data_IF_300232997592
#
_entry.id   IF_300232997592
#
_cell.length_a   1.000
_cell.length_b   1.000
_cell.length_c   1.000
_cell.angle_alpha   90.00
_cell.angle_beta   90.00
_cell.angle_gamma   90.00
#
_symmetry.space_group_name_H-M   'P 1'
#
loop_
_entity.id
_entity.type
_entity.pdbx_description
1 polymer ?
#
# COMPACT_ATOMS: atom_id res chain seq x y z
N UNK A 1 2.85 9.87 5.22
CA UNK A 1 1.38 9.13 5.99
C UNK A 1 1.59 8.97 7.50
N UNK A 2 1.16 8.97 8.75
CA UNK A 2 1.22 8.85 10.13
C UNK A 2 0.22 7.29 10.04
N UNK A 3 0.68 6.29 9.89
CA UNK A 3 -0.35 4.89 10.10
C UNK A 3 -0.69 5.44 11.33
N UNK A 4 -0.15 5.34 12.48
CA UNK A 4 -0.99 5.78 13.67
C UNK A 4 -2.19 6.22 13.96
N UNK A 5 -1.51 7.89 13.37
CA UNK A 5 -3.08 8.41 13.42
C UNK A 5 -3.96 7.97 12.49
N UNK A 6 -3.69 7.72 11.81
CA UNK A 6 -4.77 6.86 10.18
C UNK A 6 -5.61 6.00 11.65
N UNK A 7 -4.45 4.89 11.97
CA UNK A 7 -5.63 3.85 13.01
C UNK A 7 -6.60 4.87 13.92
N UNK A 8 -6.13 6.20 14.27
CA UNK A 8 -6.76 6.48 15.59
C UNK A 8 -7.87 7.29 15.09
N UNK A 9 -8.30 7.86 14.05
CA UNK A 9 -8.53 8.87 12.99
C UNK A 9 -10.09 7.94 12.63
N UNK A 10 -9.22 6.80 12.23
CA UNK A 10 -10.91 5.62 11.81
C UNK A 10 -10.83 4.76 12.56
N UNK A 11 -10.55 4.91 13.96
CA UNK A 11 -10.74 3.56 14.92
C UNK A 11 -12.16 3.57 15.96
N UNK A 12 -12.65 4.97 15.22
CA UNK A 12 -14.13 5.02 16.11
C UNK A 12 -14.02 5.17 17.70
N UNK A 13 -13.01 5.70 18.35
CA UNK A 13 -12.68 5.83 19.67
C UNK A 13 -12.76 7.20 19.88
N UNK A 14 -13.07 8.29 19.45
CA UNK A 14 -12.70 9.46 19.16
C UNK A 14 -11.50 10.35 19.09
N UNK A 15 -11.08 11.29 19.12
CA UNK A 15 -9.84 11.62 19.33
C UNK A 15 -9.54 12.33 20.42
N UNK A 16 -8.44 12.83 21.19
CA UNK A 16 -8.73 13.16 22.48
C UNK A 16 -8.05 14.81 22.08
N UNK A 17 -8.72 15.58 21.74
CA UNK A 17 -8.78 16.76 21.36
C UNK A 17 -8.79 17.95 22.93
N UNK A 18 -7.58 18.62 23.12
CA UNK A 18 -7.86 19.45 24.20
C UNK A 18 -8.31 20.98 23.75
N UNK A 19 -9.39 21.17 23.50
CA UNK A 19 -9.89 22.94 24.09
C UNK A 19 -8.90 24.00 25.31
N UNK A 20 -8.68 25.24 24.48
CA UNK A 20 -8.07 25.87 25.33
C UNK A 20 -8.79 26.21 26.54
N UNK A 21 -8.47 26.20 27.98
CA UNK A 21 -9.23 26.60 28.86
C UNK A 21 -10.14 25.00 29.58
N UNK A 22 -10.36 23.96 28.56
CA UNK A 22 -10.68 22.83 29.26
C UNK A 22 -9.99 21.25 29.38
N UNK A 23 -10.49 20.38 30.13
CA UNK A 23 -9.83 19.35 30.48
C UNK A 23 -10.61 18.00 29.47
N UNK A 24 -9.72 17.48 28.64
CA UNK A 24 -9.88 16.65 27.75
C UNK A 24 -11.44 16.21 26.95
N UNK A 25 -11.55 16.67 25.65
CA UNK A 25 -12.78 16.40 25.33
C UNK A 25 -12.40 15.40 24.54
N UNK A 26 -13.39 14.07 24.62
CA UNK A 26 -13.28 13.26 23.11
C UNK A 26 -14.35 13.83 21.82
N UNK A 27 -13.65 14.08 20.74
CA UNK A 27 -14.29 14.21 19.53
C UNK A 27 -14.35 13.04 19.33
N UNK A 28 -15.64 12.93 18.99
CA UNK A 28 -15.96 11.88 17.99
C UNK A 28 -16.06 12.18 16.45
N UNK A 29 -14.82 11.40 15.50
CA UNK A 29 -15.02 12.16 14.10
C UNK A 29 -16.42 10.53 13.14
N UNK A 30 -16.97 11.01 12.94
CA UNK A 30 -17.93 10.28 12.23
C UNK A 30 -17.68 10.89 10.72
N UNK A 31 -17.59 9.95 9.77
CA UNK A 31 -17.47 10.03 8.39
C UNK A 31 -16.42 9.56 7.70
N UNK A 32 -16.00 9.76 6.46
CA UNK A 32 -15.13 9.04 5.61
C UNK A 32 -13.36 10.40 5.33
N UNK A 33 -13.05 9.98 5.17
CA UNK A 33 -11.60 10.94 5.53
C UNK A 33 -11.35 11.15 4.01
N UNK A 34 -10.98 11.55 3.31
CA UNK A 34 -10.25 11.82 2.13
C UNK A 34 -9.01 12.96 1.77
N UNK A 35 -8.05 11.97 1.51
CA UNK A 35 -7.04 12.90 1.44
C UNK A 35 -6.39 13.10 -0.09
N UNK A 36 -6.14 14.00 -0.65
CA UNK A 36 -6.14 14.59 -2.07
C UNK A 36 -4.90 14.74 -1.69
N UNK A 37 -3.88 14.14 -2.84
CA UNK A 37 -1.82 14.17 -3.20
C UNK A 37 -1.99 14.43 -4.19
N UNK A 38 -0.96 15.18 -4.64
CA UNK A 38 -0.50 14.82 -6.16
C UNK A 38 0.89 14.09 -6.25
N UNK A 39 1.18 13.78 -5.41
CA UNK A 39 2.34 12.87 -4.61
C UNK A 39 2.43 12.18 -4.33
N UNK A 40 2.30 10.83 -3.93
CA UNK A 40 2.02 9.40 -3.14
C UNK A 40 3.31 10.17 -1.63
N UNK A 41 2.67 9.98 -0.25
CA UNK A 41 3.40 10.25 0.69
C UNK A 41 3.90 8.67 1.19
N UNK A 42 5.16 8.79 1.78
CA UNK A 42 6.14 8.08 2.29
C UNK A 42 5.20 7.25 3.58
N UNK A 43 4.58 6.10 3.91
CA UNK A 43 4.28 5.70 4.99
C UNK A 43 4.88 5.87 6.15
N UNK A 44 4.91 5.90 7.22
CA UNK A 44 5.47 5.72 8.49
C UNK A 44 4.98 4.51 9.54
N UNK A 45 5.18 3.98 9.78
CA UNK A 45 4.64 3.23 10.76
C UNK A 45 4.14 1.76 10.52
N UNK A 46 3.31 0.53 11.41
CA UNK A 46 3.24 -0.75 11.42
C UNK A 46 1.83 -0.76 10.03
N UNK A 47 2.89 -1.46 8.77
CA UNK A 47 1.66 -1.88 7.53
C UNK A 47 1.08 -2.95 7.17
N UNK A 48 0.23 -3.41 8.64
CA UNK A 48 -0.25 -4.43 8.80
C UNK A 48 -1.91 -4.85 7.94
N UNK A 49 -2.04 -5.56 8.19
CA UNK A 49 -3.73 -5.74 7.87
C UNK A 49 -4.74 -5.13 7.95
N UNK A 50 -4.55 -4.04 8.94
CA UNK A 50 -5.20 -3.15 9.43
C UNK A 50 -5.08 -2.12 8.73
N UNK A 51 -4.14 -1.60 8.35
CA UNK A 51 -3.81 -0.24 7.28
C UNK A 51 -4.67 -0.78 6.14
N UNK A 52 -4.15 -1.98 5.31
CA UNK A 52 -4.96 -2.42 4.16
C UNK A 52 -6.60 -2.24 4.12
N UNK A 53 -7.08 -2.76 5.05
CA UNK A 53 -8.80 -2.33 5.67
C UNK A 53 -9.22 -0.68 5.18
N UNK A 54 -8.06 0.16 5.80
CA UNK A 54 -8.81 1.57 6.03
C UNK A 54 -8.18 2.21 4.96
N UNK A 55 -7.20 1.66 4.57
CA UNK A 55 -6.72 2.67 3.12
C UNK A 55 -7.18 2.18 1.97
N UNK A 56 -7.89 3.43 1.15
CA UNK A 56 -8.03 2.87 -0.54
C UNK A 56 -7.57 4.04 -1.28
N UNK A 57 -6.40 3.86 -2.05
CA UNK A 57 -5.60 4.56 -2.81
C UNK A 57 -6.35 4.49 -4.62
N UNK A 58 -7.48 5.53 -4.19
CA UNK A 58 -8.06 6.07 -5.84
C UNK A 58 -7.19 6.76 -6.38
N UNK A 59 -7.24 5.85 -7.90
CA UNK A 59 -6.17 7.00 -9.25
C UNK A 59 -7.26 7.92 -9.65
N UNK A 60 -7.00 9.14 -9.95
CA UNK A 60 -7.27 10.27 -10.89
C UNK A 60 -6.45 10.25 -11.77
N UNK A 61 -6.79 9.22 -12.69
CA UNK A 61 -6.26 8.45 -13.82
C UNK A 61 -6.36 10.00 -15.39
N UNK A 62 -7.73 10.62 -15.22
CA UNK A 62 -7.81 11.74 -16.17
C UNK A 62 -6.36 12.95 -16.09
N UNK A 63 -5.83 13.68 -17.10
CA UNK A 63 -5.43 14.78 -17.32
C UNK A 63 -6.55 15.81 -18.00
N UNK A 64 -6.53 16.34 -17.59
CA UNK A 64 -7.44 17.97 -17.87
C UNK A 64 -6.88 19.42 -18.40
N UNK A 65 -6.55 19.41 -19.73
CA UNK A 65 -5.66 20.47 -20.14
C UNK A 65 -5.70 21.38 -20.95
N UNK A 66 -5.37 22.81 -21.25
CA UNK A 66 -5.53 23.89 -22.03
C UNK A 66 -4.46 23.86 -23.28
N UNK A 67 -3.25 23.04 -22.95
CA UNK A 67 -2.17 22.66 -24.15
C UNK A 67 -2.97 21.91 -25.66
N UNK A 68 -2.19 22.91 -26.34
CA UNK A 68 -2.74 22.35 -27.76
C UNK A 68 -2.27 21.15 -28.31
N UNK A 69 -0.65 21.12 -27.75
CA UNK A 69 -0.26 19.48 -28.09
C UNK A 69 -0.21 18.86 -27.49
N UNK A 70 -0.35 18.78 -26.25
CA UNK A 70 -1.30 17.01 -25.55
C UNK A 70 -2.61 16.70 -26.40
N UNK A 71 -3.24 17.84 -26.54
CA UNK A 71 -4.63 17.88 -26.92
C UNK A 71 -4.50 16.92 -28.44
N UNK A 72 -3.74 17.27 -29.32
CA UNK A 72 -3.60 16.59 -30.55
C UNK A 72 -2.99 15.14 -30.86
N UNK A 73 -2.36 14.95 -29.13
CA UNK A 73 -2.27 13.41 -28.99
C UNK A 73 -2.94 12.90 -28.26
N UNK A 74 -3.98 13.38 -28.04
CA UNK A 74 -4.94 12.72 -27.53
C UNK A 74 -5.66 11.15 -28.14
N UNK A 75 -5.71 11.18 -29.04
CA UNK A 75 -5.66 9.57 -30.15
C UNK A 75 -4.68 8.81 -29.73
N UNK A 76 -3.91 8.87 -29.31
CA UNK A 76 -2.55 8.11 -28.38
C UNK A 76 -2.89 8.17 -27.07
N UNK A 77 -3.29 9.27 -26.52
CA UNK A 77 -3.35 9.23 -24.69
C UNK A 77 -4.74 9.12 -24.58
N UNK A 78 -5.36 8.12 -24.52
CA UNK A 78 -6.51 7.96 -23.71
C UNK A 78 -7.67 8.75 -22.42
N UNK A 79 -6.49 9.09 -21.87
CA UNK A 79 -6.87 9.82 -20.86
C UNK A 79 -6.87 11.65 -20.90
N UNK A 80 -6.35 11.99 -21.63
CA UNK A 80 -6.07 13.30 -21.83
C UNK A 80 -7.48 14.25 -22.56
N UNK A 81 -7.88 15.09 -21.63
CA UNK A 81 -9.40 15.56 -22.09
C UNK A 81 -8.78 17.20 -21.98
N UNK A 82 -9.91 18.04 -22.91
CA UNK A 82 -9.88 19.63 -22.89
C UNK A 82 -10.29 19.98 -21.26
N UNK A 83 -9.43 20.81 -20.85
CA UNK A 83 -9.84 21.63 -19.78
C UNK A 83 -11.11 22.28 -19.72
N UNK A 84 -11.85 22.60 -18.84
CA UNK A 84 -12.87 23.93 -18.74
C UNK A 84 -12.59 24.45 -17.65
N UNK A 85 -12.26 25.78 -17.43
CA UNK A 85 -12.14 26.63 -16.62
C UNK A 85 -12.91 26.72 -15.99
N UNK A 86 -14.56 26.63 -16.35
CA UNK A 86 -15.69 26.81 -15.93
C UNK A 86 -16.02 25.78 -14.41
N UNK A 87 -15.50 24.64 -14.68
CA UNK A 87 -15.85 23.44 -13.42
C UNK A 87 -14.93 23.99 -12.24
N UNK A 88 -13.81 24.86 -12.06
CA UNK A 88 -13.36 25.63 -10.69
C UNK A 88 -13.70 26.61 -10.32
N UNK A 89 -15.10 26.74 -11.06
CA UNK A 89 -15.86 28.49 -10.62
C UNK A 89 -16.78 28.22 -9.69
N UNK A 90 -16.83 29.42 -8.39
CA UNK A 90 -17.89 29.74 -7.88
C UNK A 90 -19.35 29.35 -8.09
N UNK A 91 -19.29 29.72 -9.43
CA UNK A 91 -20.87 29.51 -10.29
C UNK A 91 -21.02 28.81 -10.26
N UNK A 92 -20.48 27.38 -11.17
CA UNK A 92 -20.61 26.08 -11.58
C UNK A 92 -21.19 25.44 -10.08
N UNK A 93 -20.27 25.52 -9.03
CA UNK A 93 -20.42 24.89 -7.94
C UNK A 93 -21.87 25.28 -7.21
N UNK A 94 -22.21 26.50 -7.25
CA UNK A 94 -23.15 26.61 -7.08
C UNK A 94 -24.52 26.45 -7.85
N UNK A 95 -24.27 26.05 -9.21
CA UNK A 95 -25.47 25.71 -9.93
C UNK A 95 -25.27 24.40 -9.69
N UNK A 96 -24.58 23.54 -9.55
CA UNK A 96 -24.80 21.82 -9.76
C UNK A 96 -24.71 21.35 -8.08
N UNK A 97 -24.28 21.79 -7.24
CA UNK A 97 -24.26 21.57 -5.45
C UNK A 97 -25.61 20.49 -5.37
N UNK A 98 -26.84 21.01 -5.87
CA UNK A 98 -28.16 20.08 -5.38
C UNK A 98 -28.26 19.32 -6.40
N UNK A 99 -27.60 19.07 -7.63
CA UNK A 99 -27.46 18.04 -8.78
C UNK A 99 -26.24 17.15 -8.24
N UNK A 100 -25.43 17.00 -7.57
CA UNK A 100 -24.61 16.67 -6.75
C UNK A 100 -25.25 15.84 -5.80
N UNK A 101 -25.56 16.60 -4.90
CA UNK A 101 -26.63 15.88 -3.74
C UNK A 101 -27.50 14.96 -4.10
N UNK A 102 -28.15 15.29 -4.95
CA UNK A 102 -29.81 14.17 -5.60
C UNK A 102 -28.76 13.03 -6.04
N UNK A 103 -27.45 13.11 -6.80
CA UNK A 103 -26.58 12.29 -7.21
C UNK A 103 -25.94 11.79 -6.27
N UNK A 104 -25.14 11.72 -5.22
CA UNK A 104 -25.17 10.98 -4.04
C UNK A 104 -26.23 9.99 -3.04
N UNK A 105 -27.42 10.91 -3.12
CA UNK A 105 -28.62 10.25 -2.05
C UNK A 105 -28.60 9.40 -2.92
N UNK A 106 -29.30 9.19 -4.60
CA UNK A 106 -29.72 8.16 -5.67
C UNK A 106 -28.40 7.07 -5.28
N UNK A 107 -27.34 7.19 -5.32
CA UNK A 107 -26.04 6.04 -5.47
C UNK A 107 -26.51 5.27 -4.18
N UNK A 108 -26.47 6.19 -2.79
CA UNK A 108 -26.93 5.62 -1.94
C UNK A 108 -27.71 4.65 -1.29
N UNK A 109 -28.97 5.51 -1.77
CA UNK A 109 -29.87 4.40 -1.78
C UNK A 109 -30.24 3.28 -2.78
N UNK A 110 -29.72 3.58 -3.71
CA UNK A 110 -29.25 2.11 -4.36
C UNK A 110 -28.31 1.04 -3.85
N UNK A 111 -27.57 1.43 -3.17
CA UNK A 111 -26.20 0.51 -2.49
C UNK A 111 -26.91 0.36 -1.51
N UNK A 112 -27.63 0.93 -1.02
CA UNK A 112 -28.56 0.20 0.38
C UNK A 112 -29.76 -0.94 -0.47
N UNK A 113 -30.03 -0.92 -1.15
CA UNK A 113 -30.68 -1.52 -1.74
C UNK A 113 -30.56 -3.05 -2.49
N UNK A 114 -29.08 -2.67 -2.78
CA UNK A 114 -28.56 -4.07 -3.37
C UNK A 114 -27.65 -4.64 -2.57
N UNK A 115 -27.58 -4.10 -1.29
CA UNK A 115 -26.34 -4.84 0.27
C UNK A 115 -27.85 -4.54 1.25
N UNK A 116 -29.08 -5.16 1.52
CA UNK A 116 -29.74 -5.37 2.91
C UNK A 116 -29.37 -5.95 3.43
N UNK A 117 -28.37 -6.42 3.86
CA UNK A 117 -27.32 -7.17 5.02
C UNK A 117 -26.45 -6.14 5.47
N UNK A 118 -26.22 -5.16 5.40
CA UNK A 118 -25.24 -4.34 5.44
C UNK A 118 -25.31 -3.91 6.99
N UNK A 119 -23.78 -4.11 6.98
CA UNK A 119 -23.28 -3.43 8.51
C UNK A 119 -22.57 -2.87 8.06
N UNK A 120 -22.93 -1.21 8.15
CA UNK A 120 -21.75 -0.12 7.51
C UNK A 120 -20.63 -0.52 8.16
N UNK A 121 -19.67 -1.11 8.77
CA UNK A 121 -18.74 -1.12 8.96
C UNK A 121 -17.97 -2.35 7.96
N UNK A 122 -18.79 -3.38 7.23
CA UNK A 122 -18.00 -4.35 6.72
C UNK A 122 -17.98 -4.44 5.12
N UNK A 123 -18.46 -4.29 4.37
CA UNK A 123 -18.33 -4.35 2.64
C UNK A 123 -18.69 -3.06 2.15
N UNK A 124 -17.79 -1.78 2.33
CA UNK A 124 -17.87 -1.19 0.53
C UNK A 124 -16.88 -2.27 -0.72
N UNK A 125 -18.16 -2.67 -1.69
CA UNK A 125 -17.40 -2.75 -2.94
C UNK A 125 -16.18 -1.95 -3.35
N UNK A 126 -15.16 -2.69 -3.08
CA UNK A 126 -13.90 -2.01 -3.33
C UNK A 126 -13.67 -3.10 -4.60
N UNK A 127 -13.33 -2.11 -6.32
CA UNK A 127 -13.25 -2.59 -7.13
C UNK A 127 -11.59 -3.01 -6.92
N UNK A 128 -11.23 -4.47 -7.96
CA UNK A 128 -9.68 -5.03 -7.87
C UNK A 128 -9.27 -4.21 -8.08
N UNK A 129 -9.02 -3.08 -8.94
CA UNK A 129 -8.16 -1.78 -9.30
C UNK A 129 -7.48 -1.59 -8.20
N UNK A 130 -8.73 -0.79 -7.54
CA UNK A 130 -8.44 0.22 -6.01
C UNK A 130 -7.63 -0.88 -5.47
N UNK A 131 -8.22 -2.03 -5.17
CA UNK A 131 -7.44 -3.07 -4.22
C UNK A 131 -6.04 -3.70 -4.58
N UNK A 132 -5.60 -3.97 -5.79
CA UNK A 132 -4.65 -3.97 -6.33
C UNK A 132 -3.20 -3.08 -6.15
N UNK A 133 -3.89 -1.70 -6.54
CA UNK A 133 -3.31 -0.17 -6.36
C UNK A 133 -2.94 0.00 -4.74
N UNK A 134 -4.08 -0.28 -3.68
CA UNK A 134 -3.88 0.03 -2.37
C UNK A 134 -2.59 -1.23 -2.26
N UNK A 135 -2.75 -2.33 -2.71
CA UNK A 135 -1.62 -3.09 -1.68
C UNK A 135 -0.37 -2.80 -2.78
N UNK A 136 -0.20 -2.52 -3.96
CA UNK A 136 0.78 -1.85 -4.11
C UNK A 136 1.52 -0.69 -3.74
N UNK A 137 0.43 0.08 -3.42
CA UNK A 137 0.94 1.24 -2.58
C UNK A 137 1.57 1.04 -1.23
N UNK A 138 1.24 0.23 -0.45
CA UNK A 138 1.49 -0.26 0.62
C UNK A 138 3.45 -1.07 0.80
N UNK A 139 2.78 -1.97 -0.38
CA UNK A 139 4.34 -2.77 -0.72
C UNK A 139 5.61 -2.18 -1.09
N UNK A 140 5.18 -0.89 -1.98
CA UNK A 140 6.16 -0.28 -2.22
C UNK A 140 6.67 0.78 -0.78
N UNK A 141 6.34 0.76 0.24
CA UNK A 141 6.53 1.33 1.73
C UNK A 141 6.94 0.54 2.53
N UNK A 142 6.98 -0.63 2.27
CA UNK A 142 7.38 -1.49 3.10
C UNK A 142 9.08 -2.54 2.92
N UNK A 143 9.92 -1.66 3.60
CA UNK A 143 11.45 -1.31 2.90
C UNK A 143 11.55 -3.16 3.45
N UNK A 144 11.06 -3.83 3.98
CA UNK A 144 11.79 -5.07 4.89
C UNK A 144 11.15 -5.95 3.50
N UNK A 145 10.05 -5.91 3.00
CA UNK A 145 9.86 -6.36 1.91
C UNK A 145 10.17 -6.11 0.28
N UNK A 146 10.29 -5.01 0.23
CA UNK A 146 11.29 -4.56 -1.09
C UNK A 146 12.88 -4.83 -0.89
N UNK A 147 13.60 -5.12 -0.14
CA UNK A 147 14.66 -6.07 0.21
C UNK A 147 14.41 -7.43 -0.29
N UNK A 148 13.47 -7.74 0.81
CA UNK A 148 13.11 -9.46 0.10
C UNK A 148 12.60 -9.78 -1.35
N UNK A 149 11.99 -9.09 -2.26
CA UNK A 149 11.36 -8.89 -3.10
C UNK A 149 12.72 -8.41 -4.60
N UNK A 150 13.62 -7.59 -4.13
CA UNK A 150 15.19 -7.38 -4.66
C UNK A 150 15.98 -8.66 -5.01
N UNK A 151 15.76 -9.66 -4.10
CA UNK A 151 17.07 -10.88 -3.54
C UNK A 151 16.56 -11.78 -4.08
N UNK A 152 15.17 -11.81 -3.40
CA UNK A 152 14.45 -13.36 -3.59
C UNK A 152 13.33 -12.88 -4.46
N UNK A 153 12.91 -14.49 -5.26
CA UNK A 153 11.58 -14.30 -6.32
C UNK A 153 11.01 -15.29 -5.93
N UNK A 154 9.47 -15.61 -5.56
CA UNK A 154 8.42 -16.76 -5.44
C UNK A 154 8.82 -17.88 -6.02
N UNK A 155 8.44 -18.68 -5.60
CA UNK A 155 8.91 -20.13 -6.25
C UNK A 155 7.85 -21.20 -5.97
N UNK A 156 6.64 -21.30 -6.35
CA UNK A 156 5.66 -21.93 -6.02
C UNK A 156 6.06 -23.30 -6.32
N UNK A 157 7.04 -24.11 -6.57
CA UNK A 157 7.52 -25.32 -6.32
C UNK A 157 7.72 -25.73 -4.63
N UNK A 158 7.49 -27.12 -4.68
CA UNK A 158 7.30 -28.02 -3.50
C UNK A 158 9.07 -27.89 -3.23
N UNK A 159 9.36 -27.23 -2.59
CA UNK A 159 10.49 -27.38 -1.48
C UNK A 159 11.69 -26.12 -1.47
N UNK A 160 11.01 -25.04 -2.33
CA UNK A 160 11.77 -23.86 -1.89
C UNK A 160 11.65 -23.12 -0.77
N UNK A 161 11.99 -22.33 0.03
CA UNK A 161 12.46 -21.45 1.46
C UNK A 161 13.47 -21.11 1.32
N UNK A 162 13.30 -19.65 1.79
CA UNK A 162 14.47 -19.15 2.45
C UNK A 162 14.73 -18.93 3.85
N UNK A 163 15.67 -18.83 4.54
CA UNK A 163 15.99 -19.21 6.09
C UNK A 163 16.21 -17.61 6.64
N UNK A 164 15.32 -17.17 7.32
CA UNK A 164 15.66 -15.99 8.32
C UNK A 164 16.83 -15.54 8.24
N UNK A 165 18.47 -16.41 9.03
CA UNK A 165 19.14 -15.50 8.69
C UNK A 165 19.96 -15.48 7.04
N UNK A 166 19.81 -15.99 6.64
CA UNK A 166 19.92 -15.94 4.65
C UNK A 166 19.54 -14.84 4.59
N UNK A 167 18.54 -14.24 4.70
CA UNK A 167 17.52 -12.94 4.65
C UNK A 167 18.02 -11.43 5.73
N UNK A 168 18.36 -12.32 6.56
CA UNK A 168 18.98 -11.24 7.79
C UNK A 168 20.49 -10.89 7.36
N UNK A 169 21.17 -11.90 6.75
CA UNK A 169 22.48 -10.96 6.03
C UNK A 169 22.11 -10.24 5.18
N UNK A 170 21.20 -10.60 3.99
CA UNK A 170 21.28 -9.64 2.81
C UNK A 170 20.58 -8.30 3.42
N UNK A 171 19.61 -8.35 3.81
CA UNK A 171 18.97 -6.96 5.25
C UNK A 171 20.29 -5.99 5.43
N UNK A 172 20.02 -6.62 6.77
CA UNK A 172 21.61 -6.04 7.18
C UNK A 172 23.05 -5.24 6.28
N UNK A 173 23.37 -5.71 4.83
CA UNK A 173 24.04 -5.42 4.06
C UNK A 173 23.53 -4.40 3.00
N UNK A 174 22.45 -4.66 3.05
CA UNK A 174 21.60 -3.53 1.89
C UNK A 174 21.46 -1.72 2.38
N UNK A 175 21.62 -1.21 1.45
CA UNK A 175 21.72 0.69 1.27
C UNK A 175 20.62 0.82 2.62
N UNK A 176 19.56 0.76 2.04
CA UNK A 176 18.35 0.86 3.88
C UNK A 176 19.03 0.76 4.78
N UNK A 177 19.43 -0.44 4.96
CA UNK A 177 20.05 -0.49 6.79
C UNK A 177 21.06 0.43 6.95
N UNK A 178 22.16 0.44 6.08
CA UNK A 178 23.53 0.96 6.01
C UNK A 178 23.30 2.24 6.84
N UNK A 179 22.26 3.18 6.28
CA UNK A 179 21.76 4.50 5.85
C UNK A 179 20.82 4.67 7.40
N UNK A 180 20.32 4.10 8.29
CA UNK A 180 19.62 3.80 9.50
C UNK A 180 20.85 3.97 9.97
N UNK A 181 20.07 4.90 10.96
CA UNK A 181 20.47 5.96 12.45
C UNK A 181 20.91 4.31 13.70
N UNK A 182 21.72 4.44 14.42
CA UNK A 182 22.10 3.27 15.20
C UNK A 182 20.46 3.09 16.20
N UNK A 183 19.62 3.58 16.71
CA UNK A 183 18.82 3.96 17.47
C UNK A 183 17.76 3.30 16.28
N UNK A 184 17.39 3.52 14.95
CA UNK A 184 16.72 2.68 14.10
C UNK A 184 16.62 0.97 14.21
N UNK A 185 18.10 0.92 13.59
CA UNK A 185 18.75 -0.42 13.52
C UNK A 185 18.30 -1.37 14.98
N UNK A 186 18.59 -0.64 16.03
CA UNK A 186 18.28 -1.38 16.96
C UNK A 186 16.77 -1.45 17.90
N UNK A 187 16.15 -0.60 17.44
CA UNK A 187 14.80 -0.40 18.13
C UNK A 187 13.64 -0.90 16.69
N UNK A 188 13.54 -0.39 15.87
CA UNK A 188 12.49 -0.50 14.67
C UNK A 188 13.26 -1.67 13.58
N UNK A 189 13.98 -2.11 13.19
CA UNK A 189 14.62 -2.79 12.36
C UNK A 189 16.02 -4.12 13.24
N UNK A 190 15.47 -3.94 14.94
CA UNK A 190 16.21 -5.07 14.90
C UNK A 190 15.89 -6.46 14.72
N UNK A 191 16.55 -7.13 14.58
CA UNK A 191 16.28 -8.74 14.34
C UNK A 191 15.03 -9.22 14.70
N UNK A 192 14.24 -9.43 15.53
CA UNK A 192 13.34 -9.59 16.26
C UNK A 192 12.21 -8.81 15.93
N UNK A 193 12.46 -7.68 15.49
CA UNK A 193 11.18 -6.65 14.87
C UNK A 193 10.94 -7.00 13.47
N UNK A 194 11.81 -7.22 12.31
CA UNK A 194 12.18 -7.89 11.37
C UNK A 194 11.88 -9.27 11.38
N UNK A 195 11.80 -10.36 12.20
CA UNK A 195 10.84 -11.12 12.35
C UNK A 195 9.43 -10.81 12.33
N UNK A 196 9.22 -10.38 13.25
CA UNK A 196 7.70 -9.96 13.65
C UNK A 196 6.42 -9.54 12.96
N UNK A 197 7.61 -8.28 11.90
CA UNK A 197 7.46 -7.76 10.67
C UNK A 197 6.76 -8.88 9.45
N UNK A 198 7.40 -9.62 9.38
CA UNK A 198 7.67 -11.03 8.33
C UNK A 198 6.25 -11.82 9.07
N UNK A 199 5.84 -12.05 10.21
CA UNK A 199 4.66 -13.03 10.54
C UNK A 199 3.59 -11.86 10.53
N UNK A 200 3.20 -10.60 10.73
CA UNK A 200 2.44 -9.91 10.63
C UNK A 200 2.11 -9.04 9.45
N UNK A 201 3.25 -9.11 8.46
CA UNK A 201 2.76 -8.19 7.20
C UNK A 201 1.82 -8.78 6.14
N UNK A 202 1.05 -8.44 5.65
CA UNK A 202 0.30 -8.81 4.29
C UNK A 202 1.34 -9.55 3.49
N UNK A 203 2.13 -8.97 3.48
CA UNK A 203 3.06 -9.55 1.90
C UNK A 203 4.03 -10.45 2.01
N UNK A 204 4.09 -10.99 3.38
CA UNK A 204 4.84 -12.35 3.87
C UNK A 204 4.77 -13.12 4.33
N UNK A 205 3.26 -12.53 5.70
CA UNK A 205 2.84 -13.79 6.77
C UNK A 205 2.24 -15.07 6.39
N UNK A 206 1.74 -15.18 4.81
CA UNK A 206 1.10 -16.50 4.68
C UNK A 206 2.47 -17.63 4.02
N UNK A 207 3.76 -17.17 3.82
CA UNK A 207 4.83 -17.59 3.42
C UNK A 207 5.60 -17.68 4.50
N UNK A 208 5.16 -16.94 5.80
CA UNK A 208 6.70 -17.54 7.05
C UNK A 208 6.06 -18.67 7.82
N UNK A 209 6.97 -19.03 8.23
CA UNK A 209 6.72 -20.92 9.37
C UNK A 209 7.45 -20.02 10.47
N UNK A 210 7.51 -20.19 11.72
CA UNK A 210 7.77 -20.20 12.63
C UNK A 210 8.85 -21.80 12.50
N UNK A 211 8.81 -22.64 12.40
CA UNK A 211 9.47 -24.12 11.89
C UNK A 211 9.09 -25.01 10.83
N UNK A 212 10.09 -25.45 10.00
CA UNK A 212 9.70 -26.10 9.35
C UNK A 212 10.72 -27.41 9.05
N UNK A 213 10.43 -28.49 9.09
CA UNK A 213 11.18 -29.89 8.93
C UNK A 213 11.47 -30.39 7.79
N UNK A 214 12.37 -31.36 7.43
CA UNK A 214 12.62 -31.69 5.99
C UNK A 214 12.86 -33.37 6.75
N UNK A 215 12.73 -34.19 5.26
CA UNK A 215 13.33 -35.95 5.60
C UNK A 215 14.57 -35.58 4.46
N UNK A 216 15.77 -35.58 5.32
CA UNK A 216 16.95 -36.05 4.33
C UNK A 216 16.45 -37.58 3.83
N UNK A 217 17.28 -37.27 2.59
CA UNK A 217 17.90 -39.08 2.03
C UNK A 217 18.13 -40.44 3.20
N UNK A 218 18.68 -39.94 3.84
CA UNK A 218 18.94 -41.06 4.94
C UNK A 218 18.41 -41.12 5.72
N UNK A 219 16.84 -40.61 5.87
CA UNK A 219 15.54 -40.09 6.53
C UNK A 219 15.93 -39.54 8.21
N UNK A 220 17.29 -38.55 8.16
CA UNK A 220 17.32 -37.69 9.38
C UNK A 220 15.98 -36.30 9.34
N UNK A 221 15.90 -35.81 10.25
CA UNK A 221 14.98 -34.56 10.30
C UNK A 221 15.62 -33.66 10.45
N UNK A 222 16.02 -32.24 9.15
CA UNK A 222 16.22 -31.38 9.98
C UNK A 222 14.87 -30.59 9.82
N UNK A 223 14.95 -29.64 11.66
CA UNK A 223 13.83 -28.30 11.34
C UNK A 223 15.07 -27.35 11.41
N UNK A 224 14.30 -26.24 10.27
CA UNK A 224 14.45 -24.87 10.81
C UNK A 224 13.79 -23.77 10.97
N UNK A 225 14.32 -22.79 11.86
CA UNK A 225 13.65 -21.87 12.65
C UNK A 225 13.14 -20.35 11.64
N UNK A 226 12.14 -20.02 11.52
CA UNK A 226 11.76 -18.80 10.78
C UNK A 226 11.95 -18.70 9.27
N UNK A 227 11.17 -19.31 8.66
CA UNK A 227 11.27 -19.44 7.56
C UNK A 227 10.44 -19.11 6.74
N UNK A 228 10.77 -18.50 5.21
CA UNK A 228 9.89 -18.09 4.10
C UNK A 228 9.75 -19.21 3.18
N UNK A 229 8.30 -19.60 3.24
CA UNK A 229 8.48 -20.71 2.26
C UNK A 229 8.09 -20.65 1.31
N UNK A 230 8.26 -21.07 -0.27
CA UNK A 230 7.83 -20.47 -1.42
C UNK A 230 8.36 -19.08 -1.93
N UNK A 231 10.08 -19.22 -1.68
CA UNK A 231 10.91 -18.54 -1.84
C UNK A 231 12.33 -18.76 -2.06
N UNK A 232 13.00 -18.28 -3.27
CA UNK A 232 14.40 -18.51 -3.14
C UNK A 232 15.36 -17.54 -3.78
N UNK A 233 16.31 -17.86 -4.06
CA UNK A 233 17.33 -16.44 -4.19
C UNK A 233 17.07 -16.81 -5.96
N UNK A 234 16.91 -15.39 -6.28
CA UNK A 234 16.96 -14.85 -7.69
C UNK A 234 18.18 -15.40 -8.38
N UNK A 235 18.31 -15.87 -9.38
CA UNK A 235 19.12 -16.33 -10.88
C UNK A 235 19.89 -15.06 -10.99
N UNK A 236 21.24 -14.95 -11.66
CA UNK A 236 21.91 -13.99 -12.28
C UNK A 236 21.20 -13.19 -13.35
N UNK A 237 20.79 -13.93 -13.82
CA UNK A 237 19.75 -13.77 -15.26
C UNK A 237 18.05 -13.24 -15.11
N UNK A 238 17.58 -13.65 -13.70
CA UNK A 238 16.56 -12.78 -13.32
C UNK A 238 16.87 -11.36 -12.61
N UNK A 239 17.94 -11.43 -11.94
CA UNK A 239 18.68 -10.08 -11.32
C UNK A 239 18.50 -9.04 -13.01
N UNK A 240 19.01 -9.42 -13.74
CA UNK A 240 19.56 -8.59 -14.66
C UNK A 240 17.97 -8.46 -15.81
N UNK A 241 16.83 -9.24 -15.74
CA UNK A 241 15.73 -8.81 -16.40
C UNK A 241 14.57 -7.75 -15.60
N UNK A 242 14.88 -7.86 -14.57
CA UNK A 242 14.50 -6.84 -13.39
C UNK A 242 14.87 -5.39 -13.91
N UNK A 243 16.01 -5.40 -13.80
CA UNK A 243 16.85 -4.10 -14.46
C UNK A 243 16.73 -3.76 -15.33
N UNK A 244 16.45 -4.46 -16.23
CA UNK A 244 16.04 -3.76 -17.93
C UNK A 244 14.73 -3.68 -17.62
N UNK A 245 13.83 -4.34 -16.95
CA UNK A 245 12.21 -3.66 -17.01
C UNK A 245 11.83 -2.42 -16.38
N UNK A 246 12.62 -2.57 -15.15
CA UNK A 246 12.53 -1.12 -14.43
C UNK A 246 13.20 -0.08 -14.89
N UNK A 247 14.38 -0.02 -15.99
CA UNK A 247 15.14 0.84 -16.82
C UNK A 247 14.24 1.53 -18.08
N UNK A 248 13.19 0.54 -18.07
CA UNK A 248 12.15 0.83 -19.17
C UNK A 248 11.32 1.49 -18.93
N UNK A 249 10.42 1.79 -17.72
CA UNK A 249 9.53 1.80 -16.63
C UNK A 249 9.73 3.50 -16.47
N UNK A 250 11.40 3.66 -16.16
CA UNK A 250 11.56 5.18 -15.97
C UNK A 250 11.52 5.79 -16.88
N UNK A 251 11.74 5.21 -18.62
CA UNK A 251 11.40 6.01 -19.57
C UNK A 251 10.03 6.87 -20.01
N UNK A 252 9.04 5.50 -19.56
CA UNK A 252 7.70 5.96 -19.90
C UNK A 252 7.35 6.95 -18.76
N UNK A 253 7.71 6.77 -17.15
CA UNK A 253 7.42 8.20 -16.58
C UNK A 253 7.72 9.40 -17.10
N UNK A 254 8.91 9.35 -17.15
CA UNK A 254 9.40 10.59 -17.78
C UNK A 254 9.20 11.58 -18.24
N UNK A 255 7.70 10.79 -19.49
CA UNK A 255 6.97 11.47 -20.44
C UNK A 255 5.53 12.06 -20.33
N UNK A 256 5.38 11.85 -18.73
CA UNK A 256 4.19 12.08 -18.24
C UNK A 256 3.99 13.00 -17.12
N UNK A 257 5.20 14.19 -16.91
CA UNK A 257 5.12 14.99 -15.81
C UNK A 257 5.22 16.39 -16.74
#
# INVERSE_FOLDING_TARGET
LNLSAIKELTGGKGICARKLYSNEDKVELVGTHILELNKKCAMNGDLGDSILRRLRDIPFVSTYTTDSELLKKRHELTNVFKANPYYKTIDFQDEFKYALFIYLIRYCKRWEHENPTFNVCSRLYVSEAITVRTKKYIEDNDHIFMILKQNYVKDVCDGSYVKFQEFWMYFKNSDFYRTLSKHEQNKTYSEKQVIEHLKTSTSTRIFFKETMSFKKSNGDVITYRNVLKYWRLKTSDETMKEQLEEGKVDFEEEYLD
#
